data_IF_407254263022
#
_entry.id   IF_407254263022
#
_cell.length_a   1.000
_cell.length_b   1.000
_cell.length_c   1.000
_cell.angle_alpha   90.00
_cell.angle_beta   90.00
_cell.angle_gamma   90.00
#
_symmetry.space_group_name_H-M   'P 1'
#
loop_
_entity.id
_entity.type
_entity.pdbx_description
1 polymer ?
#
# COMPACT_ATOMS: atom_id res chain seq x y z
N UNK A 1 3.25 -4.37 -30.99
CA UNK A 1 2.47 -5.63 -29.98
C UNK A 1 3.59 -4.95 -28.94
N UNK A 2 3.16 -4.30 -28.05
CA UNK A 2 4.53 -4.35 -26.76
C UNK A 2 4.22 -5.22 -26.16
N UNK A 3 5.69 -6.02 -25.49
CA UNK A 3 6.64 -7.04 -25.03
C UNK A 3 5.44 -7.65 -23.46
N UNK A 4 4.99 -8.36 -23.24
CA UNK A 4 4.42 -8.97 -22.53
C UNK A 4 5.17 -8.93 -20.85
N UNK A 5 6.49 -9.18 -21.14
CA UNK A 5 7.62 -9.48 -20.11
C UNK A 5 8.44 -7.83 -19.75
N UNK A 6 8.67 -8.07 -18.62
CA UNK A 6 9.29 -7.29 -17.68
C UNK A 6 10.72 -7.14 -17.80
N UNK A 7 11.42 -7.71 -19.12
CA UNK A 7 12.89 -7.80 -19.59
C UNK A 7 12.93 -6.47 -20.11
N UNK A 8 14.04 -6.20 -19.59
CA UNK A 8 14.39 -4.63 -19.77
C UNK A 8 14.02 -3.31 -19.25
N UNK A 9 11.87 -3.78 -19.20
CA UNK A 9 11.52 -2.73 -18.18
C UNK A 9 11.92 -2.05 -17.11
N UNK A 10 11.94 -0.63 -17.22
CA UNK A 10 12.75 0.60 -16.17
C UNK A 10 11.39 0.81 -15.45
N UNK A 11 11.71 0.29 -14.06
CA UNK A 11 11.12 0.28 -12.83
C UNK A 11 11.63 1.10 -11.97
N UNK A 12 10.91 2.11 -11.04
CA UNK A 12 10.79 2.48 -9.95
C UNK A 12 9.86 2.13 -9.02
N UNK A 13 10.63 1.90 -7.77
CA UNK A 13 9.84 1.14 -6.34
C UNK A 13 10.14 1.89 -5.36
N UNK A 14 9.06 2.80 -4.74
CA UNK A 14 9.14 3.31 -3.67
C UNK A 14 9.07 2.42 -2.39
N UNK A 15 9.81 2.70 -1.29
CA UNK A 15 9.56 1.93 -0.27
C UNK A 15 10.62 0.86 -0.09
N UNK A 16 11.96 0.52 -1.23
CA UNK A 16 12.47 -0.73 -1.71
C UNK A 16 13.09 -1.27 -0.96
N UNK A 17 13.36 -0.81 0.22
CA UNK A 17 14.52 -1.15 1.58
C UNK A 17 13.69 -2.01 2.77
N UNK A 18 12.20 -1.67 2.50
CA UNK A 18 11.14 -2.04 2.93
C UNK A 18 11.37 -3.83 3.04
N UNK A 19 10.70 -4.49 3.43
CA UNK A 19 10.23 -6.23 3.85
C UNK A 19 9.52 -6.29 1.88
N UNK A 20 8.71 -5.30 1.81
CA UNK A 20 7.84 -6.14 0.66
C UNK A 20 8.48 -5.32 -0.54
N UNK A 21 9.31 -3.97 -0.63
CA UNK A 21 10.23 -3.61 -1.59
C UNK A 21 11.29 -4.43 -1.84
N UNK A 22 11.87 -5.01 -1.03
CA UNK A 22 13.33 -6.18 -1.44
C UNK A 22 12.79 -7.21 -2.26
N UNK A 23 11.67 -7.74 -1.62
CA UNK A 23 10.91 -9.11 -2.22
C UNK A 23 10.55 -8.83 -4.04
N UNK A 24 10.12 -7.24 -3.37
CA UNK A 24 9.65 -7.33 -4.90
C UNK A 24 10.52 -6.46 -6.00
N UNK A 25 12.43 -5.81 -5.79
CA UNK A 25 13.26 -5.62 -6.18
C UNK A 25 13.76 -6.89 -6.92
N UNK A 26 14.34 -7.58 -6.02
CA UNK A 26 14.55 -8.90 -6.34
C UNK A 26 13.85 -9.81 -7.46
N UNK A 27 12.52 -9.84 -7.24
CA UNK A 27 11.57 -10.59 -8.12
C UNK A 27 11.71 -9.72 -9.24
N UNK A 28 11.68 -8.44 -9.33
CA UNK A 28 11.63 -7.74 -10.92
C UNK A 28 12.70 -7.67 -11.44
N UNK A 29 13.99 -7.89 -10.64
CA UNK A 29 15.49 -7.82 -11.51
C UNK A 29 15.06 -9.56 -12.19
N UNK A 30 15.13 -10.76 -11.00
CA UNK A 30 15.22 -11.78 -11.57
C UNK A 30 13.95 -11.80 -12.91
N UNK A 31 12.90 -11.10 -13.27
CA UNK A 31 12.47 -11.13 -14.56
C UNK A 31 12.64 -10.35 -15.42
N UNK A 32 13.83 -9.50 -15.02
CA UNK A 32 14.59 -8.73 -15.99
C UNK A 32 14.49 -7.58 -16.15
N UNK A 33 13.98 -7.06 -15.39
CA UNK A 33 13.82 -5.58 -15.21
C UNK A 33 14.76 -4.77 -14.71
N UNK A 34 14.97 -3.32 -15.19
CA UNK A 34 16.08 -2.75 -15.05
C UNK A 34 15.22 -1.95 -13.44
N UNK A 35 15.85 -2.10 -12.67
CA UNK A 35 15.02 -1.76 -11.44
C UNK A 35 16.06 -0.40 -10.29
N UNK A 36 15.40 0.63 -10.15
CA UNK A 36 15.86 1.49 -9.01
C UNK A 36 15.00 1.60 -7.83
N UNK A 37 15.40 1.60 -6.78
CA UNK A 37 14.49 1.88 -5.76
C UNK A 37 14.82 3.47 -4.79
N UNK A 38 13.67 3.55 -4.45
CA UNK A 38 13.63 5.22 -3.29
C UNK A 38 12.95 4.54 -1.79
N UNK A 39 13.73 4.69 -0.95
CA UNK A 39 13.75 4.68 0.81
C UNK A 39 14.13 5.33 0.93
N UNK A 40 13.83 5.84 2.65
CA UNK A 40 14.70 6.58 3.26
C UNK A 40 15.79 6.13 3.51
N UNK A 41 15.98 5.27 3.85
CA UNK A 41 16.99 4.07 4.35
C UNK A 41 17.63 3.27 3.60
N UNK A 42 18.90 3.39 2.44
CA UNK A 42 18.99 3.19 1.39
C UNK A 42 20.17 2.21 1.90
N UNK A 43 20.22 0.79 1.92
CA UNK A 43 20.70 -0.32 2.65
C UNK A 43 21.87 -0.78 1.38
N UNK A 44 23.15 -0.71 2.36
CA UNK A 44 24.39 -1.71 1.27
C UNK A 44 24.27 -2.82 0.74
N UNK A 45 23.01 -3.96 1.24
CA UNK A 45 22.66 -5.15 1.10
C UNK A 45 21.36 -5.28 0.17
N UNK A 46 20.75 -3.84 -0.16
CA UNK A 46 19.45 -4.00 -1.25
C UNK A 46 19.80 -5.16 -2.41
N UNK A 47 18.89 -5.40 -2.47
CA UNK A 47 18.72 -6.45 -3.65
C UNK A 47 18.76 -5.24 -5.06
N UNK A 48 18.28 -4.43 -5.47
CA UNK A 48 18.47 -3.51 -6.28
C UNK A 48 19.15 -1.68 -5.77
N UNK A 49 19.54 -1.21 -6.66
CA UNK A 49 20.18 0.28 -6.26
C UNK A 49 19.20 1.05 -5.61
N UNK A 50 19.74 1.53 -4.68
CA UNK A 50 18.21 2.28 -3.99
C UNK A 50 18.93 3.45 -3.47
N UNK A 51 18.14 4.76 -3.73
CA UNK A 51 18.76 5.70 -3.60
C UNK A 51 18.03 6.58 -2.86
N UNK A 52 18.85 7.03 -1.54
CA UNK A 52 17.81 7.58 -0.32
C UNK A 52 16.82 9.03 -0.31
N UNK A 53 16.24 8.71 -0.04
CA UNK A 53 15.34 9.76 0.05
C UNK A 53 13.94 10.06 0.89
N UNK A 54 13.99 10.91 1.80
CA UNK A 54 12.48 11.38 2.37
C UNK A 54 10.78 11.39 1.38
N UNK A 55 10.75 10.90 1.50
CA UNK A 55 9.47 10.69 0.41
C UNK A 55 8.42 12.18 0.80
N UNK A 56 8.52 11.82 2.49
CA UNK A 56 7.75 13.48 3.14
C UNK A 56 8.09 14.94 2.56
N UNK A 57 9.48 14.53 2.25
CA UNK A 57 9.83 16.08 2.18
C UNK A 57 9.74 16.19 0.36
N UNK A 58 8.29 17.94 0.27
CA UNK A 58 8.48 17.66 -0.89
C UNK A 58 9.08 18.20 -2.16
N UNK A 59 10.08 18.61 -1.68
CA UNK A 59 11.38 19.42 -2.61
C UNK A 59 12.57 18.30 -2.84
N UNK A 60 12.89 17.25 -1.81
CA UNK A 60 13.66 16.28 -2.24
C UNK A 60 12.69 15.14 -3.10
N UNK A 61 11.73 14.89 -3.47
CA UNK A 61 11.11 13.66 -4.07
C UNK A 61 10.85 14.16 -5.17
N UNK A 62 11.23 15.34 -6.35
CA UNK A 62 11.32 15.60 -7.74
C UNK A 62 13.06 15.18 -8.19
N UNK A 63 13.66 15.58 -6.86
CA UNK A 63 15.20 15.95 -7.25
C UNK A 63 15.44 13.51 -7.53
N UNK A 64 15.10 13.06 -6.74
CA UNK A 64 15.08 11.64 -6.20
C UNK A 64 14.77 11.16 -7.68
N UNK A 65 13.36 11.28 -7.99
CA UNK A 65 12.90 10.11 -8.81
C UNK A 65 13.72 10.95 -10.21
N UNK A 66 14.18 12.22 -10.29
CA UNK A 66 14.88 12.78 -11.55
C UNK A 66 16.09 12.01 -11.90
N UNK A 67 16.93 11.23 -10.57
CA UNK A 67 17.83 11.17 -10.64
C UNK A 67 17.85 9.58 -10.89
N UNK A 68 16.53 9.23 -10.35
CA UNK A 68 16.25 7.42 -10.69
C UNK A 68 15.68 7.25 -11.82
N UNK A 69 15.20 8.23 -12.83
CA UNK A 69 14.85 8.24 -14.15
C UNK A 69 16.13 8.65 -15.12
N UNK A 70 17.18 9.12 -14.61
CA UNK A 70 18.38 9.31 -15.60
C UNK A 70 19.12 8.31 -15.33
N UNK A 71 19.37 7.30 -14.25
CA UNK A 71 19.71 6.29 -13.96
C UNK A 71 19.34 4.85 -14.59
N UNK A 72 18.20 5.17 -15.19
CA UNK A 72 17.03 4.02 -15.51
C UNK A 72 17.33 4.23 -17.36
N UNK A 73 17.28 5.82 -17.63
CA UNK A 73 17.27 6.17 -18.78
C UNK A 73 15.46 5.99 -19.15
N UNK A 74 15.08 6.46 -18.73
CA UNK A 74 13.48 6.61 -18.73
C UNK A 74 12.77 5.81 -18.07
N UNK A 75 11.51 5.64 -17.66
CA UNK A 75 10.61 5.15 -16.41
C UNK A 75 9.41 4.68 -17.49
N UNK A 76 9.18 3.16 -17.05
CA UNK A 76 8.01 2.45 -17.93
C UNK A 76 7.11 1.90 -16.69
N UNK A 77 7.65 1.91 -15.50
CA UNK A 77 6.74 1.49 -14.48
C UNK A 77 7.27 2.30 -13.08
N UNK A 78 6.27 2.63 -12.44
CA UNK A 78 6.06 3.12 -10.76
C UNK A 78 5.74 2.42 -10.22
N UNK A 79 6.27 1.69 -9.36
CA UNK A 79 5.51 1.24 -7.94
C UNK A 79 5.18 2.03 -6.85
N UNK A 80 3.89 2.48 -6.38
CA UNK A 80 4.49 3.36 -5.34
C UNK A 80 3.59 2.21 -4.06
N UNK A 81 4.91 1.68 -3.11
CA UNK A 81 4.95 0.39 -2.37
C UNK A 81 5.00 1.40 -0.67
N UNK A 82 6.04 2.38 -0.97
CA UNK A 82 6.13 2.89 0.13
C UNK A 82 4.55 3.22 1.58
N UNK A 83 5.18 2.41 2.75
CA UNK A 83 3.72 3.00 3.81
C UNK A 83 4.13 2.49 5.15
N UNK A 84 3.19 3.30 5.73
CA UNK A 84 3.37 3.14 7.34
C UNK A 84 2.23 2.75 7.96
N UNK A 85 2.14 1.85 9.26
CA UNK A 85 1.14 1.43 9.74
C UNK A 85 1.19 2.15 10.98
N UNK A 86 0.13 1.64 11.90
CA UNK A 86 0.05 1.96 13.43
C UNK A 86 -1.47 2.39 13.93
N UNK A 87 -1.66 1.96 15.19
CA UNK A 87 -2.76 2.12 15.73
C UNK A 87 -3.33 3.98 15.78
N UNK A 88 -4.87 3.89 15.19
CA UNK A 88 -5.03 5.43 15.09
C UNK A 88 -6.95 5.29 15.68
N UNK A 89 -7.35 5.52 17.35
CA UNK A 89 -8.34 5.33 17.36
C UNK A 89 -9.39 6.06 16.57
N UNK A 90 -10.64 5.88 15.70
CA UNK A 90 -11.73 7.22 15.45
C UNK A 90 -12.12 8.00 16.34
N UNK A 91 -12.03 7.35 17.67
CA UNK A 91 -12.56 8.55 18.30
C UNK A 91 -11.60 9.32 19.17
N UNK A 92 -10.42 9.58 18.71
CA UNK A 92 -9.21 10.64 19.13
C UNK A 92 -9.16 11.42 18.42
N UNK A 93 -8.92 12.59 18.51
CA UNK A 93 -8.16 13.51 17.65
C UNK A 93 -6.92 13.02 17.12
N UNK A 94 -7.38 13.87 16.15
CA UNK A 94 -5.91 12.86 15.03
C UNK A 94 -4.29 13.74 15.43
N UNK A 95 -3.27 12.62 15.82
CA UNK A 95 -2.11 13.04 16.12
C UNK A 95 -1.08 12.86 15.51
N UNK A 96 0.09 12.46 15.53
CA UNK A 96 1.07 12.72 14.66
C UNK A 96 1.36 11.23 13.87
N UNK A 97 1.12 10.52 15.01
CA UNK A 97 0.64 8.80 13.61
C UNK A 97 -0.07 8.99 12.79
N UNK A 98 -1.59 9.73 13.31
CA UNK A 98 -2.22 10.01 11.74
C UNK A 98 -1.80 11.12 10.78
N UNK A 99 -0.91 12.11 11.23
CA UNK A 99 -0.50 12.68 10.42
C UNK A 99 0.59 11.96 9.15
N UNK A 100 1.74 11.68 9.78
CA UNK A 100 2.17 10.56 8.99
C UNK A 100 1.82 9.61 8.37
N UNK A 101 0.53 8.92 8.89
CA UNK A 101 -0.06 7.93 7.77
C UNK A 101 -0.64 8.60 7.01
N UNK A 102 -0.74 9.76 6.74
CA UNK A 102 -1.55 10.21 5.48
C UNK A 102 -0.46 11.39 4.41
N UNK A 103 0.81 11.71 5.23
CA UNK A 103 2.08 12.09 4.53
C UNK A 103 2.31 10.81 3.97
N UNK A 104 2.58 9.52 4.85
CA UNK A 104 3.75 8.83 3.34
C UNK A 104 3.07 8.03 2.86
N UNK A 105 1.85 7.09 3.41
CA UNK A 105 0.91 6.49 2.64
C UNK A 105 -0.06 7.49 1.69
N UNK A 106 -0.35 8.51 1.32
CA UNK A 106 -1.05 9.19 0.56
C UNK A 106 0.00 10.29 -0.26
N UNK A 107 0.04 11.14 0.57
CA UNK A 107 0.83 12.78 -0.09
C UNK A 107 2.09 12.16 -0.78
N UNK A 108 3.12 11.10 -0.32
CA UNK A 108 4.24 10.55 -0.58
C UNK A 108 3.81 10.07 -2.23
N UNK A 109 3.19 9.56 -1.89
CA UNK A 109 2.56 8.30 -3.48
C UNK A 109 2.60 9.55 -4.66
N UNK A 110 1.66 10.11 -3.65
CA UNK A 110 1.22 11.65 -4.95
C UNK A 110 2.37 12.51 -5.36
N UNK A 111 3.02 12.98 -4.85
CA UNK A 111 4.42 13.66 -5.43
C UNK A 111 5.39 12.83 -6.01
N UNK A 112 5.65 11.40 -5.58
CA UNK A 112 6.38 10.73 -6.73
C UNK A 112 5.55 10.32 -7.70
N UNK A 113 4.06 10.41 -7.65
CA UNK A 113 3.68 10.09 -9.16
C UNK A 113 3.58 10.94 -9.75
N UNK A 114 3.15 12.30 -9.71
CA UNK A 114 3.43 13.87 -9.93
C UNK A 114 4.84 14.19 -10.73
N UNK A 115 5.91 13.44 -10.33
CA UNK A 115 7.06 13.90 -10.58
C UNK A 115 7.67 12.51 -11.64
N UNK A 116 6.90 11.38 -11.64
CA UNK A 116 7.21 10.31 -12.31
C UNK A 116 6.42 10.54 -13.76
N UNK A 117 5.59 11.09 -13.97
CA UNK A 117 4.43 11.69 -14.55
C UNK A 117 4.58 11.88 -15.95
N UNK A 118 5.63 12.56 -16.38
CA UNK A 118 6.37 12.71 -17.85
C UNK A 118 6.64 12.13 -18.42
N UNK A 119 7.97 10.99 -17.59
CA UNK A 119 8.45 9.88 -18.30
C UNK A 119 7.96 8.95 -18.25
N UNK A 120 7.01 8.55 -17.50
CA UNK A 120 5.79 7.58 -17.75
C UNK A 120 4.66 8.05 -19.13
N UNK A 121 4.70 9.17 -19.15
CA UNK A 121 3.39 9.29 -20.36
C UNK A 121 4.25 9.39 -21.65
N UNK A 122 5.20 9.61 -21.48
CA UNK A 122 6.51 9.53 -22.90
C UNK A 122 6.52 8.05 -23.15
N UNK A 123 6.91 7.07 -22.20
CA UNK A 123 6.60 5.73 -22.40
C UNK A 123 5.25 4.92 -22.46
N UNK A 124 4.39 5.33 -22.21
CA UNK A 124 3.04 4.96 -22.08
C UNK A 124 3.06 4.17 -21.29
N UNK A 125 3.70 4.28 -19.52
CA UNK A 125 4.13 2.97 -18.77
C UNK A 125 2.70 3.06 -18.39
N UNK A 126 3.66 2.61 -16.58
CA UNK A 126 1.95 2.43 -16.08
C UNK A 126 2.69 2.77 -14.82
N UNK A 127 1.56 2.90 -13.80
CA UNK A 127 1.55 2.97 -12.35
C UNK A 127 0.67 2.04 -11.31
N UNK A 128 1.77 1.40 -10.42
CA UNK A 128 0.87 0.29 -9.80
C UNK A 128 0.69 1.25 -8.24
N UNK A 129 -0.10 1.28 -7.86
CA UNK A 129 -0.65 1.47 -6.13
C UNK A 129 -1.14 0.55 -4.94
N UNK A 130 0.38 -0.07 -4.40
CA UNK A 130 0.20 -1.14 -3.50
C UNK A 130 -0.85 -0.19 -2.02
N UNK A 131 -2.40 -0.52 -2.10
CA UNK A 131 -3.19 -0.05 -1.22
C UNK A 131 -3.28 -1.16 -0.21
N UNK A 132 -4.32 -1.67 0.20
CA UNK A 132 -4.70 -2.38 1.83
C UNK A 132 -5.55 -2.76 1.23
N UNK A 133 -6.48 -4.16 1.40
CA UNK A 133 -8.37 -4.38 1.79
C UNK A 133 -8.51 -3.43 2.73
N UNK A 134 -7.83 -3.25 3.78
CA UNK A 134 -8.86 -1.72 4.67
C UNK A 134 -9.16 -0.76 3.89
N UNK A 135 -8.55 -0.61 2.46
CA UNK A 135 -9.23 0.67 1.95
C UNK A 135 -10.84 0.55 1.74
N UNK A 136 -10.77 -0.75 1.71
CA UNK A 136 -12.60 -0.93 1.67
C UNK A 136 -13.41 -1.74 3.11
N UNK A 137 -12.64 -2.50 3.58
CA UNK A 137 -12.90 -2.93 5.21
C UNK A 137 -12.29 -2.75 5.83
N UNK A 138 -13.28 -1.36 6.58
CA UNK A 138 -11.95 -1.07 7.96
C UNK A 138 -12.38 -2.02 9.14
N UNK A 139 -10.88 -1.59 9.55
CA UNK A 139 -10.18 -2.17 11.10
C UNK A 139 -10.82 -1.42 12.03
N UNK A 140 -11.35 -1.12 13.31
CA UNK A 140 -11.33 -0.50 14.49
C UNK A 140 -9.61 -0.48 15.19
N UNK A 141 -9.60 0.63 15.50
CA UNK A 141 -8.47 1.22 15.99
C UNK A 141 -7.37 1.54 14.99
N UNK A 142 -7.84 1.34 14.19
CA UNK A 142 -7.04 1.45 12.48
C UNK A 142 -7.58 2.90 11.50
N UNK A 143 -8.28 3.75 12.23
CA UNK A 143 -8.79 4.48 11.47
C UNK A 143 -7.76 5.42 10.52
N UNK A 144 -6.51 5.88 10.36
CA UNK A 144 -6.07 6.52 9.74
C UNK A 144 -5.38 5.56 8.91
N UNK A 145 -4.82 4.59 9.01
CA UNK A 145 -4.57 3.49 8.10
C UNK A 145 -5.42 2.89 6.63
N UNK A 146 -6.84 2.73 7.30
CA UNK A 146 -7.99 2.76 6.57
C UNK A 146 -8.12 3.91 5.73
N UNK A 147 -8.23 5.07 6.13
CA UNK A 147 -8.28 6.67 5.37
C UNK A 147 -7.56 6.49 4.73
N UNK A 148 -6.00 6.52 5.18
CA UNK A 148 -4.58 6.92 3.61
C UNK A 148 -4.98 5.71 2.72
N UNK A 149 -5.24 4.66 2.85
CA UNK A 149 -5.26 3.66 1.65
C UNK A 149 -6.63 3.70 1.14
N UNK A 150 -7.93 4.41 1.71
CA UNK A 150 -8.78 4.61 0.81
C UNK A 150 -8.67 5.80 0.01
N UNK A 151 -8.26 7.21 0.61
CA UNK A 151 -7.79 7.74 0.01
C UNK A 151 -6.88 7.75 -1.63
N UNK A 152 -5.77 7.37 -1.19
CA UNK A 152 -5.24 6.22 -2.08
C UNK A 152 -5.76 6.03 -3.49
N UNK A 153 -6.72 5.00 -2.81
CA UNK A 153 -7.59 4.54 -4.55
C UNK A 153 -8.08 5.81 -4.62
N UNK A 154 -8.90 6.88 -3.85
CA UNK A 154 -9.63 7.76 -4.63
C UNK A 154 -8.65 8.73 -5.45
N UNK A 155 -7.60 8.93 -5.71
CA UNK A 155 -6.15 9.95 -6.09
C UNK A 155 -6.31 8.71 -7.41
N UNK A 156 -6.59 7.44 -7.16
CA UNK A 156 -5.43 6.75 -8.47
C UNK A 156 -6.83 6.87 -9.26
N UNK A 157 -8.16 6.89 -9.05
CA UNK A 157 -9.55 6.96 -9.31
C UNK A 157 -9.16 8.40 -10.13
N UNK A 158 -8.88 9.54 -9.82
CA UNK A 158 -9.01 10.70 -10.41
C UNK A 158 -7.85 10.81 -11.42
N UNK A 159 -6.80 10.21 -11.01
CA UNK A 159 -5.60 9.99 -11.81
C UNK A 159 -5.61 9.02 -13.13
N UNK A 160 -6.29 7.95 -13.34
CA UNK A 160 -6.98 7.35 -14.41
C UNK A 160 -7.70 8.20 -14.99
N UNK A 161 -8.38 8.85 -14.81
CA UNK A 161 -9.25 10.16 -15.76
C UNK A 161 -8.73 10.78 -16.20
N UNK A 162 -7.47 11.37 -15.80
CA UNK A 162 -6.65 12.73 -16.01
C UNK A 162 -5.41 12.27 -16.92
N UNK A 163 -4.92 10.71 -16.94
CA UNK A 163 -4.04 10.43 -17.55
C UNK A 163 -4.73 9.59 -19.21
N UNK A 164 -5.95 9.15 -18.62
CA UNK A 164 -7.14 8.40 -20.16
C UNK A 164 -5.83 7.22 -20.53
N UNK A 165 -5.81 7.51 -21.57
CA UNK A 165 -4.63 6.24 -22.19
C UNK A 165 -3.18 6.23 -22.16
N UNK A 166 -2.87 7.39 -22.20
CA UNK A 166 -1.61 7.65 -21.73
C UNK A 166 -0.68 6.64 -20.87
N UNK A 167 -1.21 6.49 -19.89
CA UNK A 167 -0.83 5.66 -18.62
C UNK A 167 -1.69 4.87 -18.18
N UNK A 168 -1.13 3.02 -17.68
CA UNK A 168 -2.23 2.21 -17.13
C UNK A 168 -1.88 2.81 -15.90
N UNK A 169 -2.95 3.22 -14.99
CA UNK A 169 -3.37 2.84 -13.48
C UNK A 169 -4.01 1.98 -12.95
N UNK A 170 -3.11 1.27 -11.80
CA UNK A 170 -3.67 -0.05 -11.41
C UNK A 170 -3.66 -0.06 -9.72
N UNK A 171 -4.40 -0.81 -8.86
CA UNK A 171 -4.26 -0.44 -7.05
C UNK A 171 -4.81 -1.89 -7.04
N UNK A 172 -3.52 -2.47 -6.42
CA UNK A 172 -3.09 -4.11 -5.66
C UNK A 172 -3.47 -3.51 -4.15
N UNK A 173 -4.17 -4.63 -3.36
CA UNK A 173 -5.02 -4.51 -2.48
C UNK A 173 -4.54 -5.49 -1.62
N UNK A 174 -3.41 -5.80 -0.72
CA UNK A 174 -2.99 -7.14 -0.41
C UNK A 174 -3.38 -6.86 1.22
N UNK A 175 -4.16 -8.71 1.23
CA UNK A 175 -4.50 -8.67 2.45
C UNK A 175 -3.40 -7.93 3.82
N UNK A 176 -3.57 -8.79 5.00
CA UNK A 176 -2.44 -8.97 6.26
C UNK A 176 -1.16 -9.80 5.71
N UNK A 177 -0.05 -9.52 5.47
CA UNK A 177 0.99 -10.11 5.44
C UNK A 177 2.54 -9.55 6.41
N UNK A 178 2.86 -10.53 7.44
CA UNK A 178 3.51 -10.42 8.67
C UNK A 178 4.79 -9.56 7.81
N UNK A 179 4.86 -8.19 8.73
CA UNK A 179 6.06 -7.60 8.25
C UNK A 179 5.93 -6.09 9.27
N UNK A 180 7.21 -5.27 9.61
CA UNK A 180 7.20 -4.79 10.45
C UNK A 180 6.10 -3.41 10.75
N UNK A 181 5.62 -3.59 9.25
CA UNK A 181 4.60 -2.22 9.21
C UNK A 181 3.30 -2.50 10.14
N UNK A 182 3.44 -3.73 11.49
CA UNK A 182 2.19 -4.31 11.87
C UNK A 182 3.07 -4.05 13.53
N UNK A 183 4.36 -3.65 14.13
CA UNK A 183 4.99 -4.07 14.84
C UNK A 183 4.25 -2.42 16.24
N UNK A 184 4.10 -1.76 15.43
CA UNK A 184 3.81 -0.50 16.37
C UNK A 184 2.28 -0.73 16.77
N UNK A 185 1.50 -1.42 16.09
CA UNK A 185 0.22 -2.47 16.55
C UNK A 185 0.53 -3.18 17.78
N UNK A 186 1.49 -4.14 17.61
CA UNK A 186 1.60 -4.81 18.13
C UNK A 186 2.14 -4.40 19.54
N UNK A 187 2.90 -3.57 19.57
CA UNK A 187 3.39 -2.51 20.57
C UNK A 187 2.28 -2.07 21.46
N UNK A 188 1.34 -1.27 20.83
CA UNK A 188 0.10 -0.74 21.41
C UNK A 188 -1.09 -1.92 22.13
N UNK A 189 -0.43 -3.46 21.97
CA UNK A 189 -1.37 -4.50 23.15
C UNK A 189 -2.15 -4.68 22.18
N UNK A 190 -2.13 -4.31 20.70
CA UNK A 190 -3.20 -4.56 19.72
C UNK A 190 -2.80 -5.71 19.15
N UNK A 191 -3.38 -6.91 19.29
CA UNK A 191 -3.62 -8.26 18.56
C UNK A 191 -3.87 -8.12 17.22
N UNK A 192 -3.59 -8.40 16.10
CA UNK A 192 -4.12 -8.85 14.77
C UNK A 192 -4.74 -9.97 14.64
N UNK A 193 -4.39 -11.30 15.26
CA UNK A 193 -4.83 -12.38 15.25
C UNK A 193 -6.51 -12.61 15.27
N UNK A 194 -7.19 -13.39 13.93
CA UNK A 194 -8.73 -13.47 13.66
C UNK A 194 -9.17 -12.47 13.09
N UNK A 195 -8.25 -11.35 12.79
CA UNK A 195 -8.51 -10.55 11.55
C UNK A 195 -8.82 -10.83 10.56
N UNK A 196 -7.28 -11.04 9.77
CA UNK A 196 -7.35 -11.17 8.84
C UNK A 196 -6.12 -13.08 8.87
N UNK A 197 -6.06 -13.68 8.25
CA UNK A 197 -5.09 -14.73 7.51
C UNK A 197 -3.66 -14.02 6.91
N UNK A 198 -2.73 -14.05 7.51
CA UNK A 198 -2.06 -13.46 6.63
C UNK A 198 -1.41 -14.53 5.12
N UNK A 199 -1.06 -13.76 4.49
CA UNK A 199 -0.77 -13.91 3.20
C UNK A 199 0.62 -13.95 3.15
N UNK A 200 1.19 -14.88 2.25
CA UNK A 200 2.98 -14.39 1.93
C UNK A 200 3.23 -13.76 1.02
N UNK A 201 4.47 -13.16 1.12
CA UNK A 201 4.80 -11.26 0.62
C UNK A 201 5.23 -12.19 -1.02
N UNK A 202 5.29 -13.60 -1.23
CA UNK A 202 5.52 -13.99 -2.34
C UNK A 202 4.04 -14.12 -3.36
N UNK A 203 2.91 -13.99 -2.72
CA UNK A 203 1.38 -13.88 -3.33
C UNK A 203 1.31 -12.46 -4.37
N UNK A 204 1.67 -11.76 -2.87
CA UNK A 204 1.67 -9.99 -3.35
C UNK A 204 2.41 -9.34 -4.20
N UNK A 205 3.71 -10.07 -4.72
CA UNK A 205 4.44 -9.95 -5.28
C UNK A 205 4.50 -10.97 -6.67
N UNK A 206 3.68 -11.76 -6.65
CA UNK A 206 3.42 -12.32 -8.00
C UNK A 206 2.05 -11.45 -8.61
N UNK A 207 1.10 -11.28 -7.78
CA UNK A 207 0.04 -10.00 -8.17
C UNK A 207 0.52 -8.87 -8.51
N UNK A 208 1.32 -8.18 -8.12
CA UNK A 208 1.64 -7.21 -8.80
C UNK A 208 2.38 -7.21 -9.64
N UNK A 209 3.63 -8.49 -10.38
CA UNK A 209 4.35 -9.03 -11.61
C UNK A 209 3.07 -8.56 -12.50
N UNK A 210 2.11 -10.05 -11.81
CA UNK A 210 1.07 -10.34 -13.24
C UNK A 210 0.19 -8.73 -13.68
N UNK A 211 0.15 -8.01 -12.91
CA UNK A 211 -0.37 -6.68 -12.96
C UNK A 211 0.12 -6.23 -13.86
N UNK A 212 2.06 -5.52 -13.85
CA UNK A 212 2.97 -5.18 -14.33
C UNK A 212 2.88 -5.33 -16.06
N UNK A 213 2.66 -6.61 -15.69
CA UNK A 213 2.75 -7.83 -17.53
C UNK A 213 1.32 -7.72 -18.08
N UNK A 214 0.24 -7.47 -17.62
CA UNK A 214 -1.57 -7.49 -18.12
C UNK A 214 -1.21 -6.85 -19.38
N UNK A 215 -2.13 -7.49 -20.35
CA UNK A 215 -2.23 -6.60 -21.73
C UNK A 215 -2.77 -5.25 -21.40
N UNK A 216 -3.84 -5.14 -20.91
CA UNK A 216 -4.72 -3.76 -20.04
C UNK A 216 -4.21 -3.64 -18.49
N UNK A 217 -4.28 -2.57 -18.15
CA UNK A 217 -4.05 -2.47 -16.83
C UNK A 217 -4.89 -2.80 -16.09
N UNK A 218 -5.51 -3.36 -14.91
CA UNK A 218 -6.25 -3.52 -14.37
C UNK A 218 -6.75 -2.73 -13.49
N UNK A 219 -7.94 -2.35 -13.34
CA UNK A 219 -8.28 -1.36 -12.16
C UNK A 219 -8.38 -1.61 -11.03
N UNK A 220 -7.84 -2.74 -10.69
CA UNK A 220 -8.62 -3.14 -8.88
C UNK A 220 -8.09 -4.29 -9.05
N UNK A 221 -6.63 -4.84 -8.09
CA UNK A 221 -5.98 -6.72 -7.95
C UNK A 221 -5.96 -6.82 -6.25
N UNK A 222 -7.09 -7.71 -6.19
CA UNK A 222 -6.98 -8.21 -5.02
C UNK A 222 -5.88 -9.62 -4.72
N UNK A 223 -5.12 -10.16 -4.32
CA UNK A 223 -4.06 -10.46 -4.01
C UNK A 223 -4.23 -11.75 -3.88
N UNK A 224 -5.17 -12.16 -3.20
CA UNK A 224 -6.20 -13.52 -2.76
C UNK A 224 -7.60 -14.14 -3.31
N UNK A 225 -7.97 -14.39 -3.94
CA UNK A 225 -9.34 -14.97 -4.17
C UNK A 225 -10.59 -14.54 -3.05
N UNK A 226 -10.39 -14.73 -1.70
CA UNK A 226 -10.81 -14.19 -0.68
C UNK A 226 -10.98 -12.49 0.22
N UNK A 227 -9.80 -12.05 -0.66
CA UNK A 227 -9.60 -10.92 -0.93
C UNK A 227 -10.58 -10.20 -1.97
N UNK A 228 -10.73 -10.70 -3.13
CA UNK A 228 -11.75 -10.38 -3.79
C UNK A 228 -13.20 -10.72 -3.28
N UNK A 229 -13.59 -11.13 -2.80
CA UNK A 229 -15.04 -11.53 -2.61
C UNK A 229 -14.80 -10.68 -1.38
N UNK A 230 -14.19 -10.02 -0.37
CA UNK A 230 -14.51 -8.86 0.43
C UNK A 230 -14.10 -7.75 0.30
N UNK A 231 -13.46 -7.37 -0.68
CA UNK A 231 -13.58 -5.99 -1.81
C UNK A 231 -15.10 -6.02 -2.31
N UNK A 232 -15.65 -6.82 -2.96
CA UNK A 232 -17.01 -7.71 -3.67
C UNK A 232 -18.09 -7.11 -2.83
N UNK A 233 -17.96 -7.81 -1.69
CA UNK A 233 -18.82 -7.15 -0.07
C UNK A 233 -18.56 -5.73 0.44
N UNK A 234 -17.47 -5.26 0.29
CA UNK A 234 -17.10 -4.10 0.91
C UNK A 234 -18.01 -2.78 -0.08
N UNK A 235 -17.44 -3.02 -1.38
CA UNK A 235 -18.24 -2.20 -2.35
C UNK A 235 -19.67 -2.26 -2.58
N UNK A 236 -20.18 -3.49 -2.49
CA UNK A 236 -21.64 -3.48 -3.01
C UNK A 236 -22.59 -3.83 -2.09
N UNK A 237 -22.24 -4.32 -0.87
CA UNK A 237 -22.97 -4.73 0.37
C UNK A 237 -22.23 -4.46 1.63
N UNK A 238 -22.42 -3.04 1.80
CA UNK A 238 -21.88 -2.06 3.25
C UNK A 238 -22.16 -2.44 4.18
N UNK A 239 -23.52 -2.39 4.18
CA UNK A 239 -24.17 -3.30 5.39
C UNK A 239 -23.91 -4.35 6.09
N UNK A 240 -24.06 -5.49 5.05
CA UNK A 240 -23.11 -7.06 5.67
C UNK A 240 -21.57 -6.87 6.07
N UNK A 241 -20.79 -5.78 5.03
CA UNK A 241 -19.39 -5.91 5.62
C UNK A 241 -19.38 -5.07 7.34
N UNK A 242 -19.97 -4.47 7.21
CA UNK A 242 -20.12 -3.71 8.27
C UNK A 242 -20.73 -4.85 9.86
N UNK A 243 -22.01 -5.41 9.42
CA UNK A 243 -22.06 -6.44 10.39
C UNK A 243 -21.27 -7.58 10.51
N UNK A 244 -20.54 -7.83 9.25
CA UNK A 244 -18.96 -8.82 9.64
C UNK A 244 -17.88 -7.90 10.27
N UNK A 245 -17.93 -6.98 10.62
CA UNK A 245 -16.86 -6.55 11.31
C UNK A 245 -17.18 -6.57 12.43
N UNK A 246 -18.43 -5.63 12.90
CA UNK A 246 -19.20 -5.74 14.36
C UNK A 246 -19.05 -7.10 15.34
N UNK A 247 -19.47 -8.29 14.36
CA UNK A 247 -19.64 -9.53 14.85
C UNK A 247 -17.63 -9.54 14.93
N UNK A 248 -16.95 -9.96 14.17
CA UNK A 248 -15.12 -9.77 14.67
C UNK A 248 -15.14 -9.28 15.64
N UNK A 249 -15.42 -7.45 15.81
CA UNK A 249 -15.46 -7.49 17.35
C UNK A 249 -15.41 -7.20 18.06
N UNK A 250 -16.94 -8.16 18.39
CA UNK A 250 -17.65 -8.88 19.50
C UNK A 250 -16.97 -9.73 19.79
N UNK A 251 -16.58 -10.67 19.01
CA UNK A 251 -16.16 -11.77 19.12
C UNK A 251 -14.37 -11.83 19.95
N UNK A 252 -13.81 -10.48 19.56
CA UNK A 252 -12.66 -9.77 20.26
C UNK A 252 -12.93 -9.59 21.40
N UNK A 253 -13.95 -8.69 21.54
CA UNK A 253 -14.08 -7.94 22.80
C UNK A 253 -14.26 -9.27 24.28
N UNK A 254 -15.20 -9.87 23.48
CA UNK A 254 -15.61 -11.41 24.77
C UNK A 254 -14.18 -12.37 24.72
N UNK A 255 -13.55 -12.33 23.85
CA UNK A 255 -12.13 -13.07 23.73
C UNK A 255 -11.11 -12.31 25.14
N UNK A 256 -11.47 -11.19 25.67
CA UNK A 256 -10.17 -10.16 26.08
C UNK A 256 -9.36 -9.75 25.05
N UNK A 257 -9.35 -9.92 24.01
CA UNK A 257 -8.34 -9.75 22.82
C UNK A 257 -7.55 -8.09 23.10
N UNK A 258 -8.16 -6.91 23.61
CA UNK A 258 -8.34 -5.69 23.46
C UNK A 258 -8.03 -5.27 25.08
N UNK A 259 -8.33 -6.32 26.25
CA UNK A 259 -7.68 -6.11 27.27
C UNK A 259 -6.78 -4.52 27.55
N UNK A 260 -5.59 -5.57 27.18
CA UNK A 260 -4.38 -4.59 27.53
C UNK A 260 -4.16 -3.67 26.80
N UNK A 261 -4.86 -3.09 25.87
CA UNK A 261 -4.57 -2.03 24.86
C UNK A 261 -5.37 -0.75 25.49
N UNK A 262 -4.66 0.08 25.78
CA UNK A 262 -5.13 1.67 26.51
C UNK A 262 -5.69 2.62 25.31
N UNK A 263 -5.74 1.97 24.30
CA UNK A 263 -5.85 3.14 22.92
C UNK A 263 -7.42 2.57 22.95
N UNK A 264 -7.73 0.99 23.22
CA UNK A 264 -8.86 1.12 23.39
C UNK A 264 -9.98 0.68 24.31
N UNK A 265 -9.55 1.75 25.30
CA UNK A 265 -10.56 1.77 26.69
C UNK A 265 -11.57 2.63 26.48
N UNK A 266 -11.60 3.91 25.40
CA UNK A 266 -13.21 4.43 25.37
C UNK A 266 -13.85 2.96 24.80
N UNK A 267 -13.83 2.97 23.82
CA UNK A 267 -14.35 1.08 22.78
C UNK A 267 -15.01 0.61 23.79
N UNK A 268 -13.60 0.14 25.05
CA UNK A 268 -14.12 -0.94 26.05
C UNK A 268 -15.23 -0.72 27.05
N UNK A 269 -15.05 0.52 27.42
CA UNK A 269 -16.18 1.30 28.25
C UNK A 269 -17.59 1.25 28.01
N UNK A 270 -17.52 1.82 26.25
CA UNK A 270 -19.19 1.90 25.41
C UNK A 270 -19.62 0.31 25.53
N UNK A 271 -18.95 -0.63 25.31
CA UNK A 271 -19.15 -1.85 24.88
C UNK A 271 -19.42 -3.24 25.70
N UNK A 272 -19.43 -2.84 27.23
CA UNK A 272 -19.02 -3.04 28.62
C UNK A 272 -20.19 -2.75 29.47
N UNK A 273 -20.57 -1.53 29.09
CA UNK A 273 -21.56 -0.48 29.73
C UNK A 273 -23.49 -1.13 29.00
N UNK A 274 -23.57 -1.62 28.34
CA UNK A 274 -24.63 -2.50 27.70
C UNK A 274 -24.46 -4.00 28.30
#
# INVERSE_FOLDING_TARGET
>A
MRDRTLAGRRVLVTGASGTFGRHLGAALSAAGARVVGLDLHARPDDDVPVLGCDLTDPDAVPAAVRAAVDRLGGLDLLINNAGVGGPAPAELPPDEVVRRQLEVNLLAAWRTTAAALPPLVTARGRVIFVSSRMAVLPLPLAAAYGVSKRALVAYADALRHEVGTHVGVSVVYPSMVASPIHDSTAEAGLSLRGVSRPEPVEGVVAAILRTATARRAPRDVATTARGRLEMAVGRHAPALADRLVRRTLAARLAAGDLDAAPLAAGMLGRHRGH
#
